data_IF_010380056645
#
_entry.id   IF_010380056645
#
_cell.length_a   1.000
_cell.length_b   1.000
_cell.length_c   1.000
_cell.angle_alpha   90.00
_cell.angle_beta   90.00
_cell.angle_gamma   90.00
#
_symmetry.space_group_name_H-M   'P 1'
#
loop_
_entity.id
_entity.type
_entity.pdbx_description
1 polymer ?
#
# COMPACT_ATOMS: atom_id res chain seq x y z
N UNK A 1 -9.89 22.18 -7.20
CA UNK A 1 -8.73 21.04 -7.93
C UNK A 1 -7.16 21.35 -7.52
N UNK A 2 -7.10 19.89 -7.24
CA UNK A 2 -5.42 19.92 -6.76
C UNK A 2 -5.24 19.12 -7.95
N UNK A 3 -3.49 19.14 -8.36
CA UNK A 3 -3.03 18.39 -9.42
C UNK A 3 -1.60 18.00 -9.35
N UNK A 4 -1.06 16.89 -9.10
CA UNK A 4 0.27 16.20 -8.34
C UNK A 4 0.77 15.97 -9.67
N UNK A 5 1.91 16.85 -9.91
CA UNK A 5 3.13 16.46 -10.93
C UNK A 5 3.46 14.82 -10.53
N UNK A 6 3.76 14.09 -11.28
CA UNK A 6 4.55 12.77 -10.96
C UNK A 6 5.73 12.89 -10.94
N UNK A 7 6.40 13.85 -11.34
CA UNK A 7 7.88 14.68 -10.39
C UNK A 7 8.24 14.83 -8.94
N UNK A 8 6.84 15.81 -8.45
CA UNK A 8 6.50 15.79 -7.29
C UNK A 8 5.98 14.74 -6.09
N UNK A 9 5.68 13.43 -6.74
CA UNK A 9 5.11 12.33 -6.29
C UNK A 9 6.38 12.14 -5.28
N UNK A 10 6.41 12.12 -3.61
CA UNK A 10 6.86 11.66 -2.79
C UNK A 10 7.22 10.55 -2.80
N UNK A 11 8.76 9.28 -2.56
CA UNK A 11 8.79 8.59 -2.28
C UNK A 11 9.05 7.90 -0.93
N UNK A 12 8.62 6.87 -0.39
CA UNK A 12 9.01 6.33 1.08
C UNK A 12 9.64 4.45 0.73
N UNK A 13 10.30 4.28 1.35
CA UNK A 13 11.12 3.02 1.32
C UNK A 13 11.53 2.18 2.62
N UNK A 14 10.89 1.37 2.27
CA UNK A 14 11.77 -0.02 3.31
C UNK A 14 12.37 -1.47 2.33
N UNK A 15 13.02 -2.01 3.22
CA UNK A 15 13.77 -3.03 2.04
C UNK A 15 12.66 -3.83 1.13
N UNK A 16 13.32 -3.37 -0.05
CA UNK A 16 11.98 -4.09 -1.02
C UNK A 16 10.97 -3.54 -1.38
N UNK A 17 10.74 -2.20 -0.53
CA UNK A 17 9.25 -2.12 -1.06
C UNK A 17 9.56 -0.63 -0.82
N UNK A 18 9.02 0.14 -2.38
CA UNK A 18 8.83 1.78 -2.38
C UNK A 18 7.26 2.39 -2.80
N UNK A 19 7.24 3.27 -1.53
CA UNK A 19 5.45 3.88 -1.60
C UNK A 19 5.70 5.01 -2.49
N UNK A 20 4.95 5.43 -3.55
CA UNK A 20 4.62 6.35 -3.92
C UNK A 20 3.52 7.09 -3.47
N UNK A 21 3.73 8.07 -3.08
CA UNK A 21 2.71 8.86 -2.34
C UNK A 21 1.83 9.90 -3.08
N UNK A 22 1.11 9.01 -3.67
CA UNK A 22 0.25 10.19 -4.66
C UNK A 22 -0.34 11.00 -4.06
N UNK A 23 -1.17 10.51 -3.39
CA UNK A 23 -2.14 12.34 -2.28
C UNK A 23 -2.14 11.81 -1.51
N UNK A 24 -1.60 12.74 -0.15
CA UNK A 24 -1.43 12.50 1.48
C UNK A 24 -1.31 13.54 1.98
N UNK A 25 -1.42 13.81 3.14
CA UNK A 25 -1.74 15.24 3.85
C UNK A 25 -1.08 16.49 3.56
N UNK A 26 0.31 15.54 2.82
CA UNK A 26 1.47 16.75 3.28
C UNK A 26 1.15 17.32 1.37
N UNK A 27 0.45 16.69 0.61
CA UNK A 27 0.17 16.97 -0.54
C UNK A 27 -1.28 17.74 -1.08
N UNK A 28 -2.28 16.88 -0.28
CA UNK A 28 -3.38 17.38 -0.81
C UNK A 28 -3.85 18.16 0.53
N UNK A 29 -5.44 18.74 0.37
CA UNK A 29 -6.21 18.68 1.47
C UNK A 29 -7.16 18.10 1.78
N UNK A 30 -7.48 17.25 1.02
CA UNK A 30 -8.52 16.22 1.36
C UNK A 30 -8.78 15.28 2.35
N UNK A 31 -9.61 15.61 2.92
CA UNK A 31 -10.38 15.11 4.70
C UNK A 31 -10.79 13.70 4.42
N UNK A 32 -11.01 12.76 2.72
CA UNK A 32 -11.46 11.60 2.90
C UNK A 32 -10.20 10.68 2.65
N UNK A 33 -9.72 10.51 2.08
CA UNK A 33 -8.89 9.35 1.36
C UNK A 33 -6.90 9.95 1.23
N UNK A 34 -6.53 8.66 1.23
CA UNK A 34 -4.96 8.97 1.09
C UNK A 34 -4.48 7.74 0.24
N UNK A 35 -4.02 7.91 -0.79
CA UNK A 35 -3.56 7.19 -2.52
C UNK A 35 -2.15 6.99 -2.49
N UNK A 36 -1.63 5.71 -2.09
CA UNK A 36 -0.31 5.13 -2.43
C UNK A 36 0.23 4.66 -3.40
N UNK A 37 1.15 4.36 -4.31
CA UNK A 37 1.54 2.92 -5.13
C UNK A 37 2.50 2.79 -4.95
N UNK A 38 2.32 1.13 -4.64
CA UNK A 38 3.23 0.62 -3.76
C UNK A 38 4.14 -0.46 -4.78
N UNK A 39 4.88 -0.24 -4.62
CA UNK A 39 5.92 -1.00 -5.68
C UNK A 39 7.03 -2.30 -4.65
N UNK A 40 6.97 -3.79 -5.03
CA UNK A 40 7.36 -4.66 -3.95
C UNK A 40 8.52 -5.64 -5.17
N UNK A 41 9.69 -5.44 -4.67
CA UNK A 41 10.34 -6.41 -5.11
C UNK A 41 10.26 -7.74 -5.02
N UNK A 42 10.54 -8.79 -5.96
CA UNK A 42 10.60 -10.23 -5.23
C UNK A 42 10.96 -10.54 -4.05
N UNK A 43 10.27 -11.42 -3.13
CA UNK A 43 10.61 -12.04 -2.01
C UNK A 43 10.15 -10.97 -0.89
N UNK A 44 9.89 -9.78 -1.61
CA UNK A 44 9.95 -8.59 -0.29
C UNK A 44 8.34 -8.92 0.34
N UNK A 45 8.41 -8.34 1.85
CA UNK A 45 7.31 -8.35 2.61
C UNK A 45 7.12 -7.06 3.46
N UNK A 46 5.78 -6.92 2.90
CA UNK A 46 4.83 -6.06 4.34
C UNK A 46 4.33 -6.60 5.30
N UNK A 47 4.70 -6.62 6.55
CA UNK A 47 4.44 -7.86 7.44
C UNK A 47 3.07 -7.20 7.83
N UNK A 48 2.22 -8.45 8.21
CA UNK A 48 0.47 -8.21 9.07
C UNK A 48 0.58 -7.37 9.73
N UNK A 49 0.03 -6.26 10.02
CA UNK A 49 -0.50 -5.25 10.57
C UNK A 49 -2.26 -4.84 10.65
N UNK A 50 -2.37 -3.93 11.30
CA UNK A 50 -3.60 -3.56 10.92
C UNK A 50 -3.88 -1.56 11.72
N UNK A 51 -5.10 -1.40 11.32
CA UNK A 51 -5.46 0.04 11.31
C UNK A 51 -6.91 0.11 12.32
N UNK A 52 -6.46 0.66 13.07
CA UNK A 52 -7.90 0.72 14.03
C UNK A 52 -8.57 1.51 13.77
N UNK A 53 -7.89 2.72 12.72
CA UNK A 53 -9.49 3.89 12.33
C UNK A 53 -9.75 4.26 11.00
N UNK A 54 -9.03 3.25 10.57
CA UNK A 54 -9.02 3.05 8.97
C UNK A 54 -9.63 2.05 8.45
N UNK A 55 -10.08 2.65 7.10
CA UNK A 55 -10.55 1.31 5.81
C UNK A 55 -10.07 1.54 4.97
N UNK A 56 -8.67 0.52 4.34
CA UNK A 56 -8.10 0.17 3.40
C UNK A 56 -8.64 -0.64 1.75
N UNK A 57 -8.59 -0.16 1.14
CA UNK A 57 -8.71 -0.84 -0.14
C UNK A 57 -7.76 -0.99 -1.27
N UNK A 58 -6.79 -2.29 -1.31
CA UNK A 58 -6.04 -2.47 -2.33
C UNK A 58 -6.54 -2.79 -4.04
N UNK A 59 -5.70 -2.61 -4.59
CA UNK A 59 -6.07 -3.31 -5.95
C UNK A 59 -4.64 -2.97 -6.44
N UNK A 60 -4.44 -4.48 -7.11
CA UNK A 60 -3.00 -4.70 -7.57
C UNK A 60 -3.39 -4.53 -9.09
N UNK A 61 -1.90 -3.59 -9.96
CA UNK A 61 -2.03 -3.34 -10.86
C UNK A 61 -1.28 -4.31 -11.73
N UNK A 62 -0.29 -5.01 -11.14
CA UNK A 62 0.52 -6.10 -11.87
C UNK A 62 1.65 -6.73 -11.19
N UNK A 63 1.55 -7.80 -11.31
CA UNK A 63 2.06 -9.16 -11.06
C UNK A 63 1.44 -10.00 -10.30
N UNK A 64 2.33 -10.81 -8.85
CA UNK A 64 1.30 -11.81 -9.12
C UNK A 64 1.70 -11.42 -7.19
N UNK A 65 0.99 -11.71 -6.07
CA UNK A 65 1.20 -11.83 -4.62
C UNK A 65 0.58 -12.21 -3.61
N UNK A 66 0.71 -12.67 -2.66
CA UNK A 66 -0.10 -13.15 -1.45
C UNK A 66 0.04 -12.30 -0.57
N UNK A 67 -1.79 -12.21 -0.51
CA UNK A 67 -2.05 -11.32 1.37
C UNK A 67 -1.42 -12.43 2.26
N UNK A 68 -1.42 -11.54 3.32
CA UNK A 68 -1.26 -12.63 4.41
C UNK A 68 -2.47 -11.73 5.55
N UNK A 69 -2.94 -12.53 6.14
CA UNK A 69 -4.36 -12.62 6.72
C UNK A 69 -4.44 -12.58 8.37
N UNK A 70 -5.53 -12.74 8.83
CA UNK A 70 -5.51 -12.99 10.43
C UNK A 70 -5.22 -14.34 10.73
N UNK A 71 -4.91 -15.01 11.79
CA UNK A 71 -5.18 -16.09 12.14
C UNK A 71 -3.81 -17.16 11.11
N UNK A 72 -2.55 -16.85 10.11
CA UNK A 72 -1.98 -17.12 9.33
C UNK A 72 -2.54 -17.56 8.23
N UNK A 73 -3.55 -17.28 7.99
CA UNK A 73 -3.67 -17.42 6.69
C UNK A 73 -3.75 -16.33 5.81
N UNK A 74 -4.01 -16.86 4.53
CA UNK A 74 -3.08 -16.77 2.99
C UNK A 74 -4.09 -16.82 1.84
N UNK A 75 -3.95 -15.49 1.07
CA UNK A 75 -4.79 -15.21 0.20
C UNK A 75 -4.07 -14.97 -1.57
N UNK A 76 -4.23 -15.55 -2.36
CA UNK A 76 -3.87 -15.28 -3.26
C UNK A 76 -4.38 -13.75 -4.11
N UNK A 77 -3.16 -12.98 -4.75
CA UNK A 77 -3.66 -11.69 -4.74
C UNK A 77 -2.89 -11.15 -6.30
N UNK A 78 -3.42 -10.87 -6.91
CA UNK A 78 -3.18 -10.94 -8.73
C UNK A 78 -3.55 -9.33 -9.22
N UNK A 79 -2.83 -9.13 -10.09
CA UNK A 79 -3.34 -7.96 -11.06
C UNK A 79 -4.88 -8.16 -11.61
N UNK A 80 -5.86 -7.07 -11.50
CA UNK A 80 -7.01 -6.81 -11.39
C UNK A 80 -7.72 -7.16 -10.36
N UNK A 81 -7.05 -7.90 -9.41
CA UNK A 81 -8.12 -8.10 -8.11
C UNK A 81 -8.08 -6.78 -6.58
N UNK A 82 -9.06 -6.94 -6.29
CA UNK A 82 -8.95 -6.02 -5.47
C UNK A 82 -9.88 -6.69 -3.62
N UNK A 83 -8.94 -6.00 -2.97
CA UNK A 83 -9.59 -6.35 -1.49
C UNK A 83 -9.95 -5.35 -0.81
N UNK A 84 -11.03 -5.43 0.15
CA UNK A 84 -11.18 -4.20 1.17
C UNK A 84 -10.83 -4.78 2.50
N UNK A 85 -10.15 -3.68 3.98
CA UNK A 85 -9.88 -4.42 4.83
C UNK A 85 -10.59 -3.10 5.67
N UNK A 86 -11.66 -3.57 6.37
CA UNK A 86 -12.26 -2.73 7.27
C UNK A 86 -11.52 -2.51 8.58
N UNK A 87 -11.89 -1.68 9.72
CA UNK A 87 -10.92 -1.17 10.64
C UNK A 87 -10.65 -2.42 11.37
N UNK A 88 -9.69 -2.40 11.75
CA UNK A 88 -9.24 -3.90 12.94
C UNK A 88 -8.74 -5.10 12.31
N UNK A 89 -8.79 -5.14 10.54
CA UNK A 89 -8.28 -6.16 9.53
C UNK A 89 -7.20 -6.50 9.64
N UNK A 90 -6.27 -7.30 10.27
CA UNK A 90 -4.80 -7.71 9.61
C UNK A 90 -4.72 -7.87 8.30
N UNK A 91 -3.84 -7.60 8.22
CA UNK A 91 -3.40 -7.58 6.25
C UNK A 91 -2.03 -7.21 6.59
N UNK A 92 -1.68 -7.44 5.75
CA UNK A 92 -0.13 -8.03 4.87
C UNK A 92 0.32 -8.39 3.60
N UNK A 93 1.05 -8.19 3.24
CA UNK A 93 1.27 -8.44 1.29
C UNK A 93 2.99 -9.34 1.29
N UNK A 94 2.77 -10.60 0.75
CA UNK A 94 4.45 -10.94 0.52
C UNK A 94 3.97 -10.99 -1.38
N UNK A 95 5.24 -10.51 -1.71
CA UNK A 95 5.66 -11.02 -3.29
C UNK A 95 6.40 -12.18 -3.13
N UNK A 96 5.99 -13.09 -3.42
CA UNK A 96 6.65 -14.97 -4.04
C UNK A 96 6.80 -15.01 -4.94
N UNK A 97 6.56 -13.93 -5.94
CA UNK A 97 7.06 -14.36 -7.53
C UNK A 97 8.48 -14.13 -7.78
N UNK A 98 8.74 -14.00 -8.70
CA UNK A 98 10.34 -13.44 -9.52
C UNK A 98 10.24 -12.05 -10.13
N UNK A 99 9.02 -11.69 -10.41
CA UNK A 99 8.71 -10.86 -10.65
C UNK A 99 8.09 -9.37 -9.64
N UNK A 100 8.17 -8.15 -9.99
CA UNK A 100 7.78 -6.89 -9.55
C UNK A 100 6.50 -6.98 -9.29
N UNK A 101 5.79 -6.94 -7.78
CA UNK A 101 4.24 -6.83 -7.78
C UNK A 101 3.88 -5.12 -7.14
N UNK A 102 2.99 -4.78 -7.86
CA UNK A 102 2.51 -3.34 -7.97
C UNK A 102 0.88 -3.61 -7.63
N UNK A 103 0.73 -2.31 -5.96
CA UNK A 103 -0.52 -2.56 -6.38
C UNK A 103 -1.28 -1.06 -5.80
N UNK A 104 -2.14 -0.47 -5.84
CA UNK A 104 -2.20 0.93 -5.44
C UNK A 104 -3.58 0.20 -4.43
N UNK A 105 -2.91 1.68 -3.07
CA UNK A 105 -3.92 1.17 -1.78
C UNK A 105 -4.74 2.93 -1.65
N UNK A 106 -5.96 2.52 -1.16
CA UNK A 106 -6.34 4.16 -0.49
C UNK A 106 -6.49 3.80 0.57
N UNK A 107 -6.80 4.40 1.43
CA UNK A 107 -6.80 4.23 2.90
C UNK A 107 -7.81 5.89 3.25
N UNK A 108 -8.83 5.60 4.28
CA UNK A 108 -10.04 6.08 4.88
C UNK A 108 -10.15 6.73 5.88
N UNK A 109 -10.36 7.07 6.92
CA UNK A 109 -9.30 9.17 6.42
C UNK A 109 -8.15 8.85 6.34
N UNK A 110 -7.49 9.90 6.14
CA UNK A 110 -6.41 10.16 5.05
C UNK A 110 -5.43 9.46 6.44
N UNK A 111 -4.24 9.31 5.77
CA UNK A 111 -3.00 8.88 7.04
C UNK A 111 -2.14 9.45 6.52
N UNK A 112 -0.83 9.67 6.93
CA UNK A 112 0.81 9.98 6.48
C UNK A 112 1.71 8.95 6.96
N UNK A 113 1.81 8.01 5.96
CA UNK A 113 2.52 6.85 5.89
C UNK A 113 4.33 6.85 6.55
N UNK A 114 4.82 8.28 6.71
CA UNK A 114 5.76 8.37 6.82
C UNK A 114 6.48 7.43 7.93
N UNK A 115 5.74 7.34 9.02
CA UNK A 115 6.12 6.72 10.41
C UNK A 115 6.37 5.23 10.05
N UNK A 116 5.85 4.48 8.82
CA UNK A 116 5.89 3.05 8.36
C UNK A 116 7.01 2.61 7.23
N UNK A 117 7.90 3.64 6.91
CA UNK A 117 9.05 3.86 6.04
C UNK A 117 10.10 4.26 6.50
N UNK A 118 11.56 3.55 6.50
CA UNK A 118 12.29 3.82 6.89
C UNK A 118 13.38 4.95 6.03
N UNK A 119 12.82 4.87 4.94
CA UNK A 119 13.70 5.71 3.88
C UNK A 119 13.02 6.50 3.19
N UNK A 120 13.67 7.14 2.09
CA UNK A 120 13.01 8.18 1.24
C UNK A 120 13.84 7.65 0.12
N UNK A 121 13.09 7.55 -0.94
CA UNK A 121 13.54 6.61 -2.40
C UNK A 121 13.84 7.96 -3.57
#
# INVERSE_FOLDING_TARGET
MEFVKKEDIKKLSNPGVISRQILNPENSKSARVTITEVHLEPAAIQPRHAHDSQEQIYYAIKGNGILLLADGKEKDFSAGDAARFADGDVHGLWNNSEEEFVYISVTSPPINFGYAYKGKA
#
